data_IF_982437058489
#
_entry.id   IF_982437058489
#
_cell.length_a   1.000
_cell.length_b   1.000
_cell.length_c   1.000
_cell.angle_alpha   90.00
_cell.angle_beta   90.00
_cell.angle_gamma   90.00
#
_symmetry.space_group_name_H-M   'P 1'
#
loop_
_entity.id
_entity.type
_entity.pdbx_description
1 polymer ?
#
# COMPACT_ATOMS: atom_id res chain seq x y z
N UNK A 1 16.29 -4.69 17.08
CA UNK A 1 15.49 -3.94 16.43
C UNK A 1 14.17 -4.52 15.54
N UNK A 2 13.01 -5.14 16.22
CA UNK A 2 11.90 -5.48 15.19
C UNK A 2 11.12 -4.31 14.53
N UNK A 3 10.71 -4.20 13.67
CA UNK A 3 9.38 -3.34 12.55
C UNK A 3 8.51 -4.28 12.52
N UNK A 4 7.62 -4.37 13.88
CA UNK A 4 6.56 -5.48 13.45
C UNK A 4 5.28 -4.38 13.07
N UNK A 5 4.17 -4.02 12.40
CA UNK A 5 3.58 -3.33 12.05
C UNK A 5 1.60 -4.59 12.22
N UNK A 6 1.05 -4.20 13.52
CA UNK A 6 -0.31 -5.27 13.46
C UNK A 6 -1.25 -4.61 12.51
N UNK A 7 -2.20 -5.04 11.35
CA UNK A 7 -2.57 -4.83 10.88
C UNK A 7 -3.87 -5.49 11.09
N UNK A 8 -5.00 -5.51 12.34
CA UNK A 8 -5.58 -6.45 12.65
C UNK A 8 -7.18 -6.68 11.62
N UNK A 9 -7.47 -5.12 11.71
CA UNK A 9 -8.23 -5.35 10.46
C UNK A 9 -8.27 -5.59 9.09
N UNK A 10 -6.76 -5.63 7.95
CA UNK A 10 -7.06 -6.07 6.95
C UNK A 10 -7.79 -7.97 6.90
N UNK A 11 -6.70 -8.21 8.09
CA UNK A 11 -7.50 -9.65 8.33
C UNK A 11 -8.99 -10.05 7.93
N UNK A 12 -9.46 -9.72 8.87
CA UNK A 12 -11.46 -9.89 8.20
C UNK A 12 -11.52 -9.22 7.17
N UNK A 13 -11.31 -8.71 6.43
CA UNK A 13 -11.48 -8.28 4.67
C UNK A 13 -11.12 -9.11 3.89
N UNK A 14 -9.98 -9.94 4.24
CA UNK A 14 -9.20 -10.95 3.21
C UNK A 14 -9.95 -12.04 3.78
N UNK A 15 -10.42 -12.54 4.93
CA UNK A 15 -11.07 -13.57 5.24
C UNK A 15 -12.46 -14.10 4.15
N UNK A 16 -13.14 -12.73 4.23
CA UNK A 16 -14.70 -12.79 3.76
C UNK A 16 -14.34 -12.49 2.09
N UNK A 17 -13.28 -12.34 1.61
CA UNK A 17 -13.01 -12.26 0.26
C UNK A 17 -12.61 -13.59 -0.54
N UNK A 18 -11.68 -14.40 0.31
CA UNK A 18 -11.43 -15.80 0.62
C UNK A 18 -12.51 -16.64 -0.27
N UNK A 19 -13.86 -16.59 0.07
CA UNK A 19 -15.26 -17.44 0.04
C UNK A 19 -15.58 -16.77 -1.55
N UNK A 20 -15.53 -15.72 -1.79
CA UNK A 20 -15.66 -14.75 -2.89
C UNK A 20 -14.71 -15.62 -4.23
N UNK A 21 -14.08 -15.41 -3.96
CA UNK A 21 -12.83 -15.93 -4.61
C UNK A 21 -12.09 -17.45 -5.11
N UNK A 22 -12.98 -18.21 -4.42
CA UNK A 22 -12.27 -19.52 -4.00
C UNK A 22 -12.83 -20.38 -5.37
N UNK A 23 -11.39 -20.83 -6.08
CA UNK A 23 -11.10 -21.59 -7.21
C UNK A 23 -11.84 -20.94 -8.82
N UNK A 24 -12.11 -19.50 -8.87
CA UNK A 24 -12.38 -18.87 -10.05
C UNK A 24 -10.74 -18.30 -10.49
N UNK A 25 -10.03 -18.69 -11.75
CA UNK A 25 -9.15 -18.38 -12.75
C UNK A 25 -10.03 -16.83 -13.14
N UNK A 26 -8.76 -15.85 -12.58
CA UNK A 26 -9.20 -14.45 -12.97
C UNK A 26 -7.76 -13.99 -13.94
N UNK A 27 -8.39 -13.48 -14.80
CA UNK A 27 -7.16 -12.52 -15.81
C UNK A 27 -7.32 -11.14 -15.17
N UNK A 28 -5.85 -10.88 -15.30
CA UNK A 28 -5.04 -9.66 -14.17
C UNK A 28 -4.86 -8.41 -15.00
N UNK A 29 -5.43 -7.78 -15.23
CA UNK A 29 -5.35 -6.20 -15.75
C UNK A 29 -4.47 -5.47 -14.97
N UNK A 30 -3.32 -4.36 -15.28
CA UNK A 30 -3.14 -3.31 -14.78
C UNK A 30 -2.91 -2.24 -15.77
N UNK A 31 -3.31 -1.09 -15.25
CA UNK A 31 -3.29 0.49 -15.70
C UNK A 31 -2.75 1.29 -14.79
N UNK A 32 -1.96 2.11 -15.06
CA UNK A 32 -1.52 3.28 -14.15
C UNK A 32 -1.67 4.39 -14.94
N UNK A 33 -1.76 5.52 -13.36
CA UNK A 33 -2.21 6.82 -13.86
C UNK A 33 -1.29 8.18 -13.05
N UNK A 34 -1.17 9.31 -13.67
CA UNK A 34 -0.14 9.92 -13.54
C UNK A 34 1.41 9.55 -13.28
N UNK A 35 1.65 8.57 -14.23
CA UNK A 35 2.66 8.51 -14.48
C UNK A 35 2.97 7.16 -15.81
N UNK A 36 4.18 6.45 -15.66
CA UNK A 36 4.00 5.18 -16.38
C UNK A 36 4.71 4.13 -15.46
N UNK A 37 5.43 2.89 -16.00
CA UNK A 37 6.27 1.76 -14.72
C UNK A 37 6.89 2.28 -13.87
N UNK A 38 7.98 3.51 -14.47
CA UNK A 38 8.43 4.35 -13.45
C UNK A 38 7.91 5.80 -12.96
N UNK A 39 7.27 5.70 -11.72
CA UNK A 39 6.65 6.88 -11.22
C UNK A 39 5.33 7.08 -11.50
N UNK A 40 4.84 6.04 -11.53
CA UNK A 40 2.74 5.98 -11.25
C UNK A 40 2.63 6.67 -10.27
N UNK A 41 1.16 7.17 -10.20
CA UNK A 41 0.62 7.99 -8.70
C UNK A 41 -0.71 6.82 -8.26
N UNK A 42 -0.86 6.59 -9.35
CA UNK A 42 -2.26 5.32 -8.99
C UNK A 42 -1.85 4.03 -10.02
N UNK A 43 -2.55 3.25 -9.56
CA UNK A 43 -2.27 2.01 -10.40
C UNK A 43 -3.87 1.25 -10.18
N UNK A 44 -4.56 0.60 -11.04
CA UNK A 44 -5.42 -0.25 -11.16
C UNK A 44 -5.36 -1.42 -11.26
N UNK A 45 -5.42 -2.27 -10.82
CA UNK A 45 -5.33 -3.88 -10.99
C UNK A 45 -6.79 -4.21 -11.02
N UNK A 46 -7.53 -4.72 -12.09
CA UNK A 46 -8.45 -5.58 -12.30
C UNK A 46 -8.13 -6.53 -12.38
N UNK A 47 -9.24 -8.01 -11.72
CA UNK A 47 -8.94 -9.39 -12.03
C UNK A 47 -10.58 -9.65 -12.24
N UNK A 48 -10.23 -9.82 -13.73
CA UNK A 48 -11.67 -10.38 -14.30
C UNK A 48 -12.26 -11.56 -14.10
N UNK A 49 -13.22 -12.12 -13.67
CA UNK A 49 -13.91 -13.32 -13.01
C UNK A 49 -15.03 -13.96 -14.18
N UNK A 50 -15.78 -14.93 -13.92
CA UNK A 50 -16.57 -15.39 -15.24
C UNK A 50 -17.96 -14.49 -15.22
N UNK A 51 -18.02 -13.88 -13.97
CA UNK A 51 -19.30 -13.06 -13.70
C UNK A 51 -19.34 -11.50 -13.05
N UNK A 52 -18.07 -11.05 -12.86
CA UNK A 52 -17.76 -10.33 -11.56
C UNK A 52 -16.34 -9.47 -12.31
N UNK A 53 -16.30 -8.46 -11.76
CA UNK A 53 -14.80 -7.56 -11.98
C UNK A 53 -14.37 -7.35 -10.43
N UNK A 54 -13.44 -7.66 -10.27
CA UNK A 54 -12.33 -6.68 -8.89
C UNK A 54 -11.58 -6.07 -9.12
N UNK A 55 -11.72 -4.51 -8.76
CA UNK A 55 -10.86 -3.54 -8.99
C UNK A 55 -10.29 -3.26 -7.71
N UNK A 56 -8.46 -3.21 -8.29
CA UNK A 56 -7.53 -2.87 -6.48
C UNK A 56 -7.20 -1.23 -7.26
N UNK A 57 -7.71 -0.44 -6.61
CA UNK A 57 -7.31 0.67 -7.24
C UNK A 57 -6.31 1.13 -6.11
N UNK A 58 -4.98 1.09 -6.27
CA UNK A 58 -4.08 1.66 -5.29
C UNK A 58 -2.82 2.86 -5.65
N UNK A 59 -3.06 3.82 -4.47
CA UNK A 59 -2.81 5.19 -4.84
C UNK A 59 -1.73 5.59 -3.96
N UNK A 60 -0.85 6.35 -4.23
CA UNK A 60 0.48 6.88 -3.13
C UNK A 60 0.05 8.36 -3.33
N UNK A 61 -0.14 9.53 -2.65
CA UNK A 61 -0.58 10.93 -3.25
C UNK A 61 0.30 11.62 -1.43
N UNK A 62 0.15 12.46 -1.34
CA UNK A 62 0.61 14.09 -0.68
C UNK A 62 -1.04 12.82 0.74
N UNK A 63 -1.86 12.29 0.49
CA UNK A 63 -2.43 12.10 1.25
C UNK A 63 -2.38 10.67 2.03
N UNK A 64 -1.19 10.11 1.64
CA UNK A 64 -1.01 8.91 2.14
C UNK A 64 -0.89 8.21 1.55
N UNK A 65 -0.73 6.42 1.67
CA UNK A 65 -0.82 5.32 0.71
C UNK A 65 -2.47 4.30 1.02
N UNK A 66 -3.21 4.60 -0.15
CA UNK A 66 -4.19 4.11 0.33
C UNK A 66 -4.66 2.86 -1.05
N UNK A 67 -5.64 2.17 -0.56
CA UNK A 67 -6.23 1.07 -1.31
C UNK A 67 -7.56 1.35 -1.26
N UNK A 68 -8.50 1.02 -2.74
CA UNK A 68 -9.66 0.91 -3.11
C UNK A 68 -10.05 -0.18 -3.63
N UNK A 69 -10.95 -0.64 -3.10
CA UNK A 69 -11.45 -2.30 -3.61
C UNK A 69 -12.63 -2.55 -3.90
N UNK A 70 -13.34 -2.69 -5.12
CA UNK A 70 -14.85 -2.40 -5.72
C UNK A 70 -14.82 -3.54 -6.66
N UNK A 71 -16.13 -4.22 -6.04
CA UNK A 71 -16.77 -5.49 -6.57
C UNK A 71 -17.74 -5.03 -7.50
N UNK A 72 -18.11 -5.17 -9.01
CA UNK A 72 -18.31 -4.86 -9.94
C UNK A 72 -19.12 -6.32 -11.14
N UNK A 73 -20.45 -5.85 -11.35
CA UNK A 73 -20.46 -6.94 -12.95
C UNK A 73 -19.73 -6.75 -14.28
N UNK A 74 -19.83 -7.88 -14.83
CA UNK A 74 -18.52 -7.75 -15.79
C UNK A 74 -18.42 -6.24 -17.10
N UNK A 75 -20.15 -6.17 -17.45
CA UNK A 75 -20.36 -5.02 -18.23
C UNK A 75 -20.10 -3.85 -17.35
N UNK A 76 -19.33 -3.62 -16.36
CA UNK A 76 -19.13 -2.12 -15.29
C UNK A 76 -18.12 -1.63 -16.08
N UNK A 77 -18.39 -0.64 -16.48
CA UNK A 77 -16.86 0.50 -17.04
C UNK A 77 -16.67 1.18 -16.26
N UNK A 78 -15.56 0.98 -16.23
CA UNK A 78 -14.91 2.21 -14.81
C UNK A 78 -14.04 3.27 -15.40
N UNK A 79 -14.42 4.62 -14.96
CA UNK A 79 -13.88 5.54 -15.52
C UNK A 79 -13.16 6.41 -14.93
N UNK A 80 -11.67 6.27 -14.67
CA UNK A 80 -10.78 6.70 -13.90
C UNK A 80 -10.16 8.62 -14.31
N UNK A 81 -10.74 9.73 -14.02
CA UNK A 81 -10.00 10.76 -14.16
C UNK A 81 -8.95 10.86 -14.13
N UNK A 82 -8.10 11.57 -14.52
CA UNK A 82 -6.79 11.98 -13.98
C UNK A 82 -6.52 13.42 -14.63
N UNK A 83 -6.43 13.99 -13.47
CA UNK A 83 -6.11 15.63 -14.15
C UNK A 83 -4.52 15.78 -14.12
N UNK A 84 -3.58 15.64 -15.10
CA UNK A 84 -2.19 15.75 -15.11
C UNK A 84 -2.12 17.28 -15.12
N UNK A 85 -2.97 18.53 -15.36
CA UNK A 85 -2.18 19.59 -15.20
C UNK A 85 -2.04 20.60 -13.70
N UNK A 86 -2.22 19.61 -12.45
CA UNK A 86 -1.51 20.11 -11.65
C UNK A 86 -0.33 19.68 -11.14
N UNK A 87 0.84 20.36 -10.35
CA UNK A 87 1.91 19.86 -10.31
C UNK A 87 2.58 18.75 -9.54
N UNK A 88 0.69 18.18 -8.57
CA UNK A 88 1.11 17.25 -7.86
C UNK A 88 0.12 15.81 -8.37
N UNK A 89 -0.14 15.71 -9.66
CA UNK A 89 -1.14 14.66 -10.27
C UNK A 89 -2.31 14.36 -9.20
N UNK A 90 -3.23 14.73 -9.25
CA UNK A 90 -4.73 14.39 -8.35
C UNK A 90 -5.56 13.54 -9.28
N UNK A 91 -6.28 12.50 -8.62
CA UNK A 91 -6.85 11.70 -9.64
C UNK A 91 -8.19 12.72 -9.29
N UNK A 92 -9.30 12.76 -10.23
CA UNK A 92 -10.19 14.25 -9.79
C UNK A 92 -11.22 13.26 -10.23
N UNK A 93 -11.57 12.10 -9.84
CA UNK A 93 -12.92 11.10 -10.06
C UNK A 93 -12.76 9.83 -10.69
N UNK A 94 -13.55 9.17 -9.91
CA UNK A 94 -13.82 7.64 -10.45
C UNK A 94 -14.92 7.04 -10.52
N UNK A 95 -15.64 6.88 -11.38
CA UNK A 95 -17.16 6.73 -11.97
C UNK A 95 -17.07 5.23 -12.48
N UNK A 96 -18.37 4.39 -11.69
CA UNK A 96 -18.88 3.02 -12.49
C UNK A 96 -20.39 3.91 -12.90
N UNK A 97 -20.27 2.65 -14.55
CA UNK A 97 -21.60 3.06 -14.91
C UNK A 97 -22.47 2.36 -14.22
N UNK A 98 -22.18 1.41 -13.77
CA UNK A 98 -23.15 1.06 -12.86
C UNK A 98 -23.11 1.34 -11.25
N UNK A 99 -24.04 1.08 -10.20
CA UNK A 99 -23.76 0.97 -8.70
C UNK A 99 -22.90 -0.35 -8.45
N UNK A 100 -21.77 -0.05 -7.67
CA UNK A 100 -20.90 -1.03 -7.15
C UNK A 100 -21.45 -2.10 -6.41
N UNK A 101 -21.79 -3.38 -6.18
CA UNK A 101 -21.88 -4.81 -6.16
C UNK A 101 -21.18 -4.60 -4.03
N UNK A 102 -19.95 -4.04 -4.34
CA UNK A 102 -19.17 -3.82 -3.12
C UNK A 102 -18.57 -2.91 -2.92
N UNK A 103 -18.29 -2.01 -2.54
CA UNK A 103 -16.57 -1.17 -2.01
C UNK A 103 -16.25 -0.84 -0.96
N UNK A 104 -14.87 -1.22 -0.67
CA UNK A 104 -14.30 -1.04 0.67
C UNK A 104 -12.65 -0.18 0.46
N UNK A 105 -12.91 1.23 1.03
CA UNK A 105 -11.24 1.84 1.51
C UNK A 105 -10.24 0.96 2.36
N UNK A 106 -9.27 1.01 2.08
CA UNK A 106 -8.18 1.01 3.62
C UNK A 106 -7.04 2.49 3.09
N UNK A 107 -7.03 3.09 4.51
CA UNK A 107 -5.92 4.04 4.00
C UNK A 107 -4.83 4.23 5.34
N UNK A 108 -3.58 3.96 5.22
CA UNK A 108 -2.14 4.04 6.08
C UNK A 108 -1.90 5.57 6.22
N UNK A 109 -3.08 5.99 6.98
CA UNK A 109 -2.24 7.44 7.98
C UNK A 109 -0.87 7.57 7.90
N UNK A 110 -0.83 6.89 8.87
CA UNK A 110 0.45 7.01 10.31
C UNK A 110 1.31 5.72 10.05
N UNK A 111 2.84 5.63 9.92
CA UNK A 111 3.39 4.70 10.29
C UNK A 111 4.01 4.93 11.65
N UNK A 112 4.05 3.93 12.43
CA UNK A 112 5.17 4.15 13.78
C UNK A 112 5.85 3.36 13.89
N UNK A 113 7.34 3.30 14.08
CA UNK A 113 8.27 2.91 14.59
C UNK A 113 8.67 3.31 15.99
N UNK A 114 8.60 2.12 17.17
CA UNK A 114 9.38 1.93 17.98
C UNK A 114 10.41 1.13 18.82
N UNK A 115 11.27 1.33 19.59
CA UNK A 115 12.04 0.69 20.10
C UNK A 115 11.82 -0.28 21.50
N UNK A 116 11.59 -1.70 20.78
CA UNK A 116 10.99 -2.84 21.68
C UNK A 116 12.32 -3.40 22.30
N UNK A 117 12.97 -2.66 23.34
CA UNK A 117 14.24 -3.37 23.80
C UNK A 117 13.78 -4.67 25.03
N UNK A 118 12.79 -5.11 24.77
CA UNK A 118 12.86 -6.35 25.57
C UNK A 118 11.66 -7.72 24.86
N UNK A 119 11.73 -7.34 23.36
CA UNK A 119 11.11 -7.89 22.17
C UNK A 119 9.55 -8.69 22.39
N UNK A 120 9.35 -7.75 23.22
CA UNK A 120 7.76 -7.80 23.99
C UNK A 120 6.48 -7.53 22.90
N UNK A 121 6.73 -7.07 21.98
CA UNK A 121 5.95 -6.37 20.87
C UNK A 121 4.78 -5.53 21.31
N UNK A 122 5.28 -5.25 22.71
CA UNK A 122 4.04 -4.40 23.11
C UNK A 122 4.17 -2.77 23.39
N UNK A 123 3.79 -2.01 22.39
CA UNK A 123 4.09 -0.74 22.21
C UNK A 123 3.15 -0.16 23.55
N UNK A 124 2.80 -0.14 24.27
CA UNK A 124 2.17 -0.02 25.55
C UNK A 124 2.43 0.49 26.92
N UNK A 125 4.04 -0.51 26.46
CA UNK A 125 5.16 -0.77 27.27
C UNK A 125 6.32 0.43 27.29
N UNK A 126 6.72 1.00 26.22
CA UNK A 126 7.65 1.39 25.81
C UNK A 126 7.22 3.16 25.74
N UNK A 127 8.34 3.88 26.36
CA UNK A 127 8.33 5.47 26.56
C UNK A 127 7.95 6.17 24.85
N UNK A 128 7.46 7.16 25.01
CA UNK A 128 7.27 8.24 24.52
C UNK A 128 8.40 8.81 23.23
N UNK A 129 9.35 9.08 23.94
CA UNK A 129 10.71 9.18 23.70
C UNK A 129 11.58 8.11 22.58
N UNK A 130 11.15 6.96 22.80
CA UNK A 130 11.61 5.71 22.03
C UNK A 130 10.19 5.32 20.83
N UNK A 131 9.45 6.14 20.94
CA UNK A 131 8.43 6.04 19.97
C UNK A 131 8.65 6.79 18.51
N UNK A 132 8.50 6.78 17.08
CA UNK A 132 8.56 7.52 16.18
C UNK A 132 7.62 7.53 15.42
N UNK A 133 6.52 8.39 14.89
CA UNK A 133 5.68 8.54 13.89
C UNK A 133 5.87 9.30 13.41
N UNK A 134 5.49 8.86 11.45
CA UNK A 134 5.58 9.10 10.39
C UNK A 134 4.07 9.35 9.57
N UNK A 135 4.02 10.61 9.54
CA UNK A 135 2.70 11.22 9.09
C UNK A 135 2.87 10.94 7.47
N UNK A 136 1.70 9.74 6.39
CA UNK A 136 2.40 9.44 5.46
C UNK A 136 2.11 10.61 4.47
N UNK A 137 1.40 11.91 4.94
CA UNK A 137 1.49 13.00 3.63
C UNK A 137 2.73 13.83 3.81
N UNK A 138 3.42 13.47 4.37
CA UNK A 138 4.80 14.38 4.77
C UNK A 138 5.87 13.89 3.81
N UNK A 139 5.76 12.55 2.96
CA UNK A 139 5.87 11.91 2.09
C UNK A 139 6.18 12.00 0.93
N UNK A 140 7.03 12.27 -0.28
CA UNK A 140 7.00 12.27 -1.11
C UNK A 140 7.10 10.45 -1.95
N UNK A 141 6.00 9.90 -2.35
CA UNK A 141 5.55 8.83 -2.83
C UNK A 141 6.04 8.85 -4.78
N UNK A 142 6.88 7.65 -5.15
CA UNK A 142 6.44 6.97 -6.28
C UNK A 142 6.24 5.82 -6.28
N UNK A 143 5.81 5.38 -7.40
CA UNK A 143 4.97 4.04 -7.34
C UNK A 143 5.85 3.60 -8.89
N UNK A 144 6.59 2.11 -8.51
CA UNK A 144 6.81 1.54 -9.40
C UNK A 144 6.63 -0.09 -9.51
N UNK A 145 6.67 -0.06 -10.70
CA UNK A 145 5.97 -1.90 -11.13
C UNK A 145 6.82 -3.02 -11.17
N UNK A 146 7.06 -3.60 -10.37
CA UNK A 146 8.28 -4.91 -9.91
C UNK A 146 8.56 -5.76 -11.03
N UNK A 147 6.69 -6.54 -11.06
CA UNK A 147 6.53 -7.28 -12.50
C UNK A 147 4.69 -7.07 -12.74
N UNK A 148 4.55 -7.43 -13.59
CA UNK A 148 3.44 -7.61 -14.35
C UNK A 148 3.26 -8.93 -15.31
N UNK A 149 3.58 -10.02 -15.04
CA UNK A 149 2.60 -11.23 -15.56
C UNK A 149 1.57 -11.69 -15.59
N UNK A 150 0.99 -12.48 -16.59
CA UNK A 150 -0.43 -12.95 -16.54
C UNK A 150 -1.09 -13.57 -15.55
N UNK A 151 -0.03 -14.17 -14.07
CA UNK A 151 -0.48 -14.50 -13.35
C UNK A 151 -0.12 -13.91 -11.88
N UNK A 152 1.09 -12.64 -11.86
CA UNK A 152 1.12 -11.72 -11.08
C UNK A 152 1.51 -10.50 -11.08
N UNK A 153 1.05 -9.67 -10.38
CA UNK A 153 1.41 -7.93 -10.79
C UNK A 153 1.95 -7.57 -9.35
N UNK A 154 3.19 -7.00 -9.36
CA UNK A 154 3.79 -6.53 -8.47
C UNK A 154 4.34 -5.17 -8.20
N UNK A 155 3.50 -4.83 -7.56
CA UNK A 155 3.54 -3.24 -7.21
C UNK A 155 4.02 -2.48 -6.04
N UNK A 156 5.03 -1.49 -6.13
CA UNK A 156 5.82 -0.86 -5.12
C UNK A 156 6.05 0.60 -5.06
N UNK A 157 5.58 0.98 -4.20
CA UNK A 157 5.53 2.62 -3.63
C UNK A 157 7.24 2.57 -2.65
N UNK A 158 7.28 3.74 -3.30
CA UNK A 158 8.88 4.22 -2.54
C UNK A 158 8.48 5.65 -1.95
N UNK A 159 8.69 5.73 -0.49
CA UNK A 159 8.61 7.28 -0.14
C UNK A 159 9.61 7.55 0.35
N UNK A 160 10.06 8.92 -0.07
CA UNK A 160 11.29 9.66 0.42
C UNK A 160 10.96 10.94 0.94
N UNK A 161 11.76 11.58 1.62
CA UNK A 161 11.91 13.42 2.01
C UNK A 161 10.88 13.06 2.52
N UNK A 162 11.32 12.98 3.98
CA UNK A 162 10.22 12.74 5.04
C UNK A 162 10.75 13.08 6.17
N UNK A 163 9.71 13.82 7.04
CA UNK A 163 10.32 14.20 8.60
C UNK A 163 9.89 13.83 9.16
N UNK A 164 10.55 13.14 10.04
CA UNK A 164 10.51 12.32 11.60
C UNK A 164 9.81 13.57 12.53
N UNK A 165 8.60 12.67 13.20
CA UNK A 165 8.14 13.33 14.80
C UNK A 165 8.33 12.19 15.41
N UNK A 166 9.18 13.17 16.46
CA UNK A 166 9.08 12.17 17.94
C UNK A 166 7.76 12.79 18.32
N UNK A 167 7.43 12.37 19.58
CA UNK A 167 6.21 12.91 20.00
C UNK A 167 5.81 14.26 20.72
N UNK A 168 7.77 14.36 21.05
CA UNK A 168 7.92 15.61 22.01
C UNK A 168 8.91 17.03 21.19
N UNK A 169 9.65 15.96 19.47
CA UNK A 169 10.30 16.89 18.69
C UNK A 169 10.14 16.72 17.30
N UNK A 170 10.57 17.85 16.19
CA UNK A 170 10.80 17.14 14.18
C UNK A 170 11.94 17.38 14.04
N UNK A 171 11.97 16.78 13.50
CA UNK A 171 13.46 16.76 12.95
C UNK A 171 13.17 16.12 11.13
N UNK A 172 14.01 17.12 10.32
CA UNK A 172 13.64 16.33 8.62
C UNK A 172 15.26 15.44 8.76
N UNK A 173 14.85 14.07 8.18
CA UNK A 173 15.93 12.70 7.62
C UNK A 173 16.23 13.57 6.48
N UNK A 174 17.46 13.31 6.38
CA UNK A 174 18.04 13.18 4.47
C UNK A 174 18.81 11.30 4.76
N UNK A 175 18.32 10.60 3.98
CA UNK A 175 18.24 9.33 3.31
C UNK A 175 17.83 7.95 4.12
N UNK A 176 16.31 8.12 4.49
CA UNK A 176 15.20 7.00 4.70
C UNK A 176 14.29 7.01 3.76
N UNK A 177 14.18 5.88 3.11
CA UNK A 177 13.39 4.70 2.23
C UNK A 177 12.11 4.63 3.22
N UNK A 178 10.40 4.97 2.49
CA UNK A 178 9.55 3.80 3.02
C UNK A 178 9.20 3.01 1.93
N UNK A 179 9.59 1.89 2.42
CA UNK A 179 9.04 0.84 1.39
C UNK A 179 7.70 0.13 1.52
N UNK A 180 6.61 0.43 0.52
CA UNK A 180 5.19 -0.88 0.43
C UNK A 180 5.14 -1.15 -1.01
N UNK A 181 4.84 -2.44 -1.37
CA UNK A 181 4.87 -3.49 -1.94
C UNK A 181 3.04 -3.98 -1.50
N UNK A 182 2.57 -4.06 -3.18
CA UNK A 182 1.55 -4.32 -3.24
C UNK A 182 2.00 -5.84 -3.73
N UNK A 183 1.87 -7.20 -3.99
CA UNK A 183 1.56 -8.69 -4.52
C UNK A 183 0.30 -8.76 -5.03
N UNK A 184 0.26 -8.88 -6.02
CA UNK A 184 -1.92 -9.71 -6.56
C UNK A 184 -0.80 -11.07 -7.17
N UNK A 185 -1.33 -12.12 -6.75
CA UNK A 185 -0.83 -12.97 -7.67
C UNK A 185 -2.11 -14.38 -7.75
N UNK A 186 -2.22 -15.14 -9.08
CA UNK A 186 -3.29 -16.14 -9.17
C UNK A 186 -2.54 -17.50 -9.64
N UNK A 187 -2.03 -18.29 -8.13
CA UNK A 187 -1.33 -19.54 -9.06
C UNK A 187 -2.60 -20.62 -9.45
N UNK A 188 -2.00 -22.01 -10.36
CA UNK A 188 -3.26 -22.25 -11.13
C UNK A 188 -3.55 -23.25 -9.80
N UNK A 189 -5.11 -23.61 -9.44
CA UNK A 189 -5.18 -23.74 -8.64
C UNK A 189 -5.56 -23.35 -6.96
N UNK A 190 -5.22 -22.04 -7.36
CA UNK A 190 -5.37 -21.13 -5.95
C UNK A 190 -6.33 -19.83 -6.05
N UNK A 191 -7.00 -19.71 -5.18
CA UNK A 191 -7.43 -18.03 -4.79
C UNK A 191 -6.44 -17.17 -5.17
N UNK A 192 -7.34 -16.34 -5.91
CA UNK A 192 -6.56 -14.71 -5.90
C UNK A 192 -6.07 -14.23 -4.79
N UNK A 193 -4.38 -14.31 -4.35
CA UNK A 193 -4.00 -13.72 -3.34
C UNK A 193 -3.69 -12.38 -3.49
N UNK A 194 -3.69 -11.44 -2.27
CA UNK A 194 -3.02 -10.52 -2.12
C UNK A 194 -2.45 -9.97 -0.56
N UNK A 195 -1.23 -9.25 -0.74
CA UNK A 195 -0.88 -9.29 -0.25
C UNK A 195 -0.10 -7.73 -0.13
N UNK A 196 0.07 -7.14 1.40
CA UNK A 196 0.32 -5.73 1.39
C UNK A 196 1.68 -5.85 2.37
N UNK A 197 3.08 -6.52 2.37
CA UNK A 197 3.73 -6.30 2.56
C UNK A 197 4.85 -5.26 3.25
N UNK A 198 4.69 -4.35 4.20
CA UNK A 198 5.56 -3.37 4.38
C UNK A 198 6.89 -3.82 4.38
N UNK A 199 7.71 -3.30 3.77
CA UNK A 199 9.39 -3.69 3.96
C UNK A 199 10.01 -2.51 4.65
N UNK A 200 9.67 -2.35 5.81
CA UNK A 200 10.55 -0.76 6.51
C UNK A 200 11.55 -0.16 5.75
N UNK A 201 12.52 0.54 6.44
CA UNK A 201 13.18 1.27 6.26
C UNK A 201 14.37 0.77 5.50
N UNK A 202 15.20 1.81 4.96
CA UNK A 202 16.73 1.06 4.28
C UNK A 202 17.67 1.04 5.38
N UNK A 203 18.40 0.10 5.39
CA UNK A 203 19.20 -0.63 5.93
C UNK A 203 20.22 0.19 6.73
N UNK A 204 20.58 1.37 6.92
CA UNK A 204 21.57 2.17 6.91
C UNK A 204 22.04 2.60 8.71
N UNK A 205 20.21 2.22 9.07
CA UNK A 205 20.10 2.44 10.51
C UNK A 205 20.90 0.88 11.35
N UNK A 206 20.74 -0.44 10.94
CA UNK A 206 20.73 -1.46 11.17
C UNK A 206 22.80 -1.50 11.76
N UNK A 207 23.93 -0.56 11.00
CA UNK A 207 25.07 -0.15 11.47
C UNK A 207 25.47 0.28 12.48
N UNK A 208 24.34 2.21 12.64
CA UNK A 208 24.47 2.42 13.75
C UNK A 208 24.25 2.79 14.88
N UNK A 209 23.08 1.72 15.51
CA UNK A 209 23.19 0.96 16.33
C UNK A 209 23.96 0.15 16.96
N UNK A 210 25.07 -0.69 15.87
CA UNK A 210 25.59 -1.53 16.39
C UNK A 210 27.47 -0.69 16.90
N UNK A 211 26.95 0.54 16.76
CA UNK A 211 28.50 1.35 16.70
C UNK A 211 28.52 2.18 17.86
N UNK A 212 27.14 2.81 18.65
CA UNK A 212 26.74 2.71 19.92
C UNK A 212 26.55 2.03 21.51
N UNK A 213 27.00 0.54 20.49
CA UNK A 213 26.92 -0.53 21.82
C UNK A 213 27.92 -1.64 22.17
N UNK A 214 29.26 -0.33 21.97
CA UNK A 214 30.67 -0.98 22.05
C UNK A 214 30.95 0.48 22.87
#
# INVERSE_FOLDING_TARGET
>A
MAVRMYLWQAVLAISMWKRVLANEKRELGLNLYGGGYENYSLAHVNATGPDDVLHYLWGASRGGVSLVIVLTKLDTEVNIRWNANGTEGVMSDIKFSEDPLLSFGIIVPLVMQYRDIKDTANIGTVSDDDVTVYDMRDIQWRGTVRSNDPDSVVLRFVGTNFFQKNLTSGHPLKEDSLVFQACFWQRNDEDLGFAFPFYGFSPRLMEHSNKLAR
#
